data_IF_254430803034
#
_entry.id   IF_254430803034
#
_cell.length_a   1.000
_cell.length_b   1.000
_cell.length_c   1.000
_cell.angle_alpha   90.00
_cell.angle_beta   90.00
_cell.angle_gamma   90.00
#
_symmetry.space_group_name_H-M   'P 1'
#
loop_
_entity.id
_entity.type
_entity.pdbx_description
1 polymer ?
#
# COMPACT_ATOMS: atom_id res chain seq x y z
N UNK A 1 42.99 -78.20 -27.99
CA UNK A 1 41.68 -78.28 -27.83
C UNK A 1 42.17 -75.95 -29.10
N UNK A 2 41.70 -76.81 -30.50
CA UNK A 2 41.76 -75.90 -31.42
C UNK A 2 40.59 -74.60 -31.83
N UNK A 3 40.75 -74.01 -32.59
CA UNK A 3 39.89 -73.15 -33.19
C UNK A 3 39.63 -71.48 -32.07
N UNK A 4 39.79 -70.95 -32.90
CA UNK A 4 40.24 -70.24 -34.38
C UNK A 4 40.14 -68.76 -34.70
N UNK A 5 40.74 -68.11 -35.74
CA UNK A 5 40.90 -66.67 -35.59
C UNK A 5 39.56 -65.81 -36.42
N UNK A 6 39.67 -64.39 -36.45
CA UNK A 6 39.74 -63.83 -37.70
C UNK A 6 40.37 -62.20 -37.53
N UNK A 7 41.68 -61.58 -38.36
CA UNK A 7 41.45 -59.84 -38.89
C UNK A 7 40.35 -59.79 -39.78
N UNK A 8 39.93 -58.37 -40.31
CA UNK A 8 39.24 -57.98 -40.96
C UNK A 8 38.43 -57.69 -41.02
N UNK A 9 37.55 -56.43 -41.08
CA UNK A 9 37.64 -55.07 -42.26
C UNK A 9 36.34 -54.63 -41.71
N UNK A 10 36.07 -53.36 -42.58
CA UNK A 10 35.06 -52.53 -43.18
C UNK A 10 34.23 -52.59 -42.24
N UNK A 11 33.04 -51.73 -41.93
CA UNK A 11 32.36 -50.65 -43.23
C UNK A 11 31.42 -49.42 -42.80
N UNK A 12 32.38 -48.35 -43.62
CA UNK A 12 30.66 -47.52 -44.11
C UNK A 12 30.07 -46.68 -43.21
N UNK A 13 30.14 -45.38 -42.66
CA UNK A 13 29.25 -44.10 -43.35
C UNK A 13 27.92 -43.95 -42.77
N UNK A 14 28.07 -42.86 -42.36
CA UNK A 14 26.56 -41.90 -42.35
C UNK A 14 25.55 -42.11 -43.33
N UNK A 15 24.43 -41.69 -42.93
CA UNK A 15 23.70 -40.59 -42.58
C UNK A 15 22.41 -41.10 -42.03
N UNK A 16 21.01 -40.93 -41.42
CA UNK A 16 21.12 -39.40 -41.02
C UNK A 16 19.89 -38.96 -39.55
N UNK A 17 19.66 -37.54 -39.99
CA UNK A 17 18.33 -36.92 -39.19
C UNK A 17 17.74 -37.23 -38.17
N UNK A 18 18.07 -36.52 -37.24
CA UNK A 18 17.13 -36.63 -35.83
C UNK A 18 17.32 -35.02 -34.91
N UNK A 19 16.50 -33.81 -35.64
CA UNK A 19 16.79 -32.82 -34.37
C UNK A 19 16.43 -33.36 -32.73
N UNK A 20 17.40 -32.82 -31.89
CA UNK A 20 16.49 -32.48 -30.75
C UNK A 20 17.46 -31.21 -30.16
N UNK A 21 17.12 -30.26 -29.32
CA UNK A 21 17.62 -29.14 -29.16
C UNK A 21 18.70 -28.77 -27.79
N UNK A 22 19.58 -28.15 -27.48
CA UNK A 22 20.32 -27.84 -26.68
C UNK A 22 19.69 -27.22 -25.63
N UNK A 23 20.00 -28.06 -24.41
CA UNK A 23 19.01 -27.85 -23.09
C UNK A 23 20.24 -27.02 -22.38
N UNK A 24 20.42 -25.57 -22.56
CA UNK A 24 20.86 -25.02 -22.18
C UNK A 24 20.32 -24.40 -20.32
N UNK A 25 20.38 -25.02 -19.79
CA UNK A 25 20.32 -24.67 -18.28
C UNK A 25 20.43 -23.51 -17.94
N UNK A 26 19.82 -22.00 -17.94
CA UNK A 26 19.86 -21.22 -17.27
C UNK A 26 19.55 -21.32 -16.26
N UNK A 27 20.78 -20.84 -15.48
CA UNK A 27 20.59 -20.35 -13.79
C UNK A 27 20.02 -19.20 -13.77
N UNK A 28 18.81 -18.74 -13.91
CA UNK A 28 18.30 -17.62 -13.37
C UNK A 28 18.20 -17.43 -12.03
N UNK A 29 19.09 -16.97 -11.51
CA UNK A 29 18.95 -16.09 -10.06
C UNK A 29 17.49 -16.00 -9.99
N UNK A 30 16.93 -16.13 -9.02
CA UNK A 30 15.54 -15.76 -8.83
C UNK A 30 15.55 -14.61 -7.99
N UNK A 31 15.63 -13.53 -9.24
CA UNK A 31 15.61 -12.09 -8.41
C UNK A 31 14.82 -11.83 -7.78
N UNK A 32 14.94 -11.18 -6.63
CA UNK A 32 13.71 -11.35 -5.31
C UNK A 32 12.76 -10.01 -6.34
N UNK A 33 11.92 -10.17 -6.29
CA UNK A 33 10.82 -9.82 -6.78
C UNK A 33 9.80 -9.02 -5.82
N UNK A 34 10.58 -7.62 -5.63
CA UNK A 34 10.58 -6.62 -4.47
C UNK A 34 9.04 -6.34 -5.06
N UNK A 35 8.31 -6.81 -4.50
CA UNK A 35 6.66 -6.73 -4.20
C UNK A 35 6.61 -5.16 -3.83
N UNK A 36 6.90 -4.06 -4.79
CA UNK A 36 6.34 -2.75 -4.75
C UNK A 36 4.45 -2.56 -3.99
N UNK A 37 4.32 -2.92 -2.96
CA UNK A 37 3.01 -2.70 -2.38
C UNK A 37 2.65 -1.35 -2.74
N UNK A 38 2.16 -1.46 -3.49
CA UNK A 38 1.61 0.09 -3.81
C UNK A 38 0.60 0.84 -2.65
N UNK A 39 1.42 2.06 -2.03
CA UNK A 39 1.09 2.74 -0.76
C UNK A 39 -0.39 3.00 -1.18
N UNK A 40 -0.83 2.37 -0.05
CA UNK A 40 -2.31 2.72 0.69
C UNK A 40 -2.52 4.08 0.57
N UNK A 41 -2.74 5.00 0.11
CA UNK A 41 -3.15 6.04 0.32
C UNK A 41 -4.75 6.67 0.55
N UNK A 42 -5.42 7.27 0.62
CA UNK A 42 -6.38 7.86 1.64
C UNK A 42 -6.43 9.12 1.13
N UNK A 43 -7.74 10.00 0.84
CA UNK A 43 -7.95 11.24 0.88
C UNK A 43 -8.48 11.20 2.31
N UNK A 44 -7.80 12.69 2.56
CA UNK A 44 -8.37 13.77 3.32
C UNK A 44 -9.76 13.90 3.35
N UNK A 45 -10.91 14.15 4.52
CA UNK A 45 -12.59 14.82 4.50
C UNK A 45 -12.36 15.54 4.80
N UNK A 46 -11.55 16.06 5.33
CA UNK A 46 -10.73 18.41 6.25
C UNK A 46 -10.15 18.42 4.84
N UNK A 47 -8.91 18.50 4.54
CA UNK A 47 -8.12 19.14 3.71
C UNK A 47 -8.16 18.71 2.13
N UNK A 48 -8.89 17.55 1.66
CA UNK A 48 -8.72 16.91 0.46
C UNK A 48 -7.36 16.44 0.39
N UNK A 49 -6.39 16.06 0.96
CA UNK A 49 -4.86 15.94 0.50
C UNK A 49 -4.87 14.07 0.71
N UNK A 50 -4.04 13.99 -0.55
CA UNK A 50 -3.40 12.28 -0.28
C UNK A 50 -2.64 12.14 0.53
N UNK A 51 -2.99 11.33 1.94
CA UNK A 51 -1.77 10.66 2.46
C UNK A 51 -2.11 9.09 2.71
N UNK A 52 -0.54 8.57 2.96
CA UNK A 52 -0.30 7.53 3.74
C UNK A 52 -1.53 6.43 4.69
N UNK A 53 -2.01 5.79 4.32
CA UNK A 53 -2.88 5.01 5.78
C UNK A 53 -2.33 5.39 7.33
N UNK A 54 -1.14 5.33 7.25
CA UNK A 54 -0.51 5.37 8.78
C UNK A 54 -0.52 6.35 9.27
N UNK A 55 -0.90 7.30 8.21
CA UNK A 55 -0.52 8.97 8.94
C UNK A 55 -2.30 9.30 9.02
N UNK A 56 -3.31 8.69 8.96
CA UNK A 56 -4.55 8.77 8.74
C UNK A 56 -5.53 8.03 10.00
N UNK A 57 -6.08 9.14 10.88
CA UNK A 57 -7.24 8.52 11.41
C UNK A 57 -8.78 8.17 11.05
N UNK A 58 -9.29 7.35 11.09
CA UNK A 58 -11.26 6.87 10.86
C UNK A 58 -11.48 8.05 11.99
N UNK A 59 -11.84 9.00 10.88
CA UNK A 59 -12.83 10.08 11.67
C UNK A 59 -14.21 9.27 12.58
N UNK A 60 -13.62 9.58 13.84
CA UNK A 60 -14.69 8.70 15.05
C UNK A 60 -16.06 8.14 15.01
N UNK A 61 -16.39 7.17 14.93
CA UNK A 61 -17.64 6.44 15.05
C UNK A 61 -18.63 6.69 15.61
N UNK A 62 -18.06 7.37 17.22
CA UNK A 62 -19.13 7.63 17.97
C UNK A 62 -19.38 8.78 17.43
N UNK A 63 -20.90 9.10 17.15
CA UNK A 63 -21.50 10.28 17.29
C UNK A 63 -21.71 11.57 17.43
N UNK A 64 -21.71 12.18 18.75
CA UNK A 64 -21.31 12.67 19.98
C UNK A 64 -19.64 13.48 19.42
N UNK A 65 -18.84 12.84 19.46
CA UNK A 65 -17.49 13.34 19.12
C UNK A 65 -16.86 13.44 17.79
N UNK A 66 -17.57 12.74 16.88
CA UNK A 66 -17.81 13.64 15.09
C UNK A 66 -18.47 14.57 14.94
N UNK A 67 -19.48 14.95 16.04
CA UNK A 67 -20.80 16.43 15.97
C UNK A 67 -19.82 17.20 16.91
N UNK A 68 -18.94 17.29 17.87
CA UNK A 68 -17.69 18.04 18.45
C UNK A 68 -16.82 18.64 17.78
N UNK A 69 -16.13 17.10 16.70
CA UNK A 69 -14.81 17.20 15.82
C UNK A 69 -15.12 18.37 14.97
N UNK A 70 -16.69 18.07 14.25
CA UNK A 70 -17.12 19.05 13.07
C UNK A 70 -16.73 20.20 13.56
N UNK A 71 -17.58 20.40 15.00
CA UNK A 71 -17.26 21.97 15.22
C UNK A 71 -16.45 22.54 15.35
N UNK A 72 -15.15 22.01 16.04
CA UNK A 72 -13.55 22.67 16.38
C UNK A 72 -13.29 22.17 15.24
N UNK A 73 -13.24 22.13 14.12
CA UNK A 73 -13.09 21.74 12.85
C UNK A 73 -13.26 23.25 11.68
N UNK A 74 -14.53 23.43 11.90
CA UNK A 74 -15.30 24.49 11.30
C UNK A 74 -15.31 25.80 12.03
N UNK A 75 -15.28 25.82 13.43
CA UNK A 75 -15.57 27.37 13.72
C UNK A 75 -17.03 26.77 14.48
N UNK A 76 -17.87 25.96 14.60
CA UNK A 76 -19.16 26.09 14.61
C UNK A 76 -19.83 26.71 13.70
N UNK A 77 -19.34 27.15 12.33
CA UNK A 77 -20.05 27.90 11.47
C UNK A 77 -20.75 26.66 11.02
N UNK A 78 -22.62 26.65 10.80
CA UNK A 78 -23.50 25.53 10.75
C UNK A 78 -23.78 25.48 9.11
N UNK A 79 -23.23 26.51 8.38
CA UNK A 79 -23.27 26.26 7.15
C UNK A 79 -22.16 25.22 6.01
N UNK A 80 -20.98 25.92 6.75
CA UNK A 80 -19.40 25.06 6.27
C UNK A 80 -19.83 23.85 7.30
N UNK A 81 -20.25 23.39 8.67
CA UNK A 81 -20.70 22.18 8.86
C UNK A 81 -21.55 21.16 8.18
N UNK A 82 -22.68 22.00 7.69
CA UNK A 82 -23.55 20.91 7.05
C UNK A 82 -23.22 20.45 5.83
N UNK A 83 -22.65 21.46 4.51
CA UNK A 83 -21.88 21.32 3.83
C UNK A 83 -20.91 19.72 3.36
N UNK A 84 -19.69 19.88 5.01
CA UNK A 84 -19.01 18.85 4.99
C UNK A 84 -19.56 17.77 5.04
N UNK A 85 -20.12 17.90 6.36
CA UNK A 85 -21.13 16.46 6.68
C UNK A 85 -21.79 15.32 5.26
N UNK A 86 -22.97 16.28 4.43
CA UNK A 86 -23.29 15.72 3.01
C UNK A 86 -21.97 15.33 2.05
N UNK A 87 -20.74 16.24 2.12
CA UNK A 87 -19.86 15.97 1.50
C UNK A 87 -19.37 14.24 2.09
N UNK A 88 -19.05 13.91 2.77
CA UNK A 88 -18.66 12.94 3.63
C UNK A 88 -19.36 11.84 3.64
N UNK A 89 -20.56 11.88 3.56
CA UNK A 89 -21.60 10.76 3.41
C UNK A 89 -21.75 10.78 1.84
N UNK A 90 -21.82 11.21 0.65
CA UNK A 90 -21.62 11.00 -0.66
C UNK A 90 -20.55 10.55 -1.00
N UNK A 91 -19.10 11.13 -0.42
CA UNK A 91 -17.98 10.73 -0.81
C UNK A 91 -17.33 9.27 0.41
N UNK A 92 -18.29 8.87 1.01
CA UNK A 92 -18.06 7.97 2.21
C UNK A 92 -16.56 8.32 2.53
N UNK A 93 -16.30 9.09 2.65
CA UNK A 93 -14.50 10.22 3.22
C UNK A 93 -14.73 9.79 4.69
N UNK A 94 -13.83 8.98 5.20
CA UNK A 94 -13.92 8.19 6.88
C UNK A 94 -12.97 8.88 7.01
N UNK A 95 -11.79 9.69 6.84
CA UNK A 95 -10.68 9.81 7.27
C UNK A 95 -9.73 10.90 7.55
N UNK A 96 -9.22 11.05 8.32
CA UNK A 96 -8.78 12.66 8.66
C UNK A 96 -7.23 12.33 8.65
N UNK A 97 -6.18 13.39 8.44
CA UNK A 97 -5.03 13.00 8.37
C UNK A 97 -4.64 14.03 9.82
N UNK A 98 -3.20 13.12 10.19
CA UNK A 98 -2.35 13.33 11.14
C UNK A 98 -2.51 15.06 11.64
N UNK A 99 -2.07 15.63 10.17
CA UNK A 99 -1.96 17.41 9.97
C UNK A 99 -2.97 18.10 10.63
N UNK A 100 -4.06 17.72 11.09
CA UNK A 100 -5.01 18.25 11.91
C UNK A 100 -5.41 18.25 13.13
N UNK A 101 -3.87 17.58 13.65
CA UNK A 101 -3.58 17.59 15.16
C UNK A 101 -2.74 18.03 15.42
N UNK A 102 -3.07 18.82 16.77
CA UNK A 102 -1.39 19.24 17.64
C UNK A 102 -0.37 17.81 17.89
N UNK A 103 0.51 18.30 18.05
CA UNK A 103 1.99 17.19 18.10
C UNK A 103 1.60 16.49 19.40
N UNK A 104 0.98 17.31 20.68
CA UNK A 104 0.82 17.08 22.12
C UNK A 104 -0.33 15.92 22.02
N UNK A 105 -1.29 15.81 21.09
CA UNK A 105 -2.41 15.19 20.69
C UNK A 105 -1.48 13.23 20.34
N UNK A 106 -0.52 12.93 20.42
CA UNK A 106 -0.26 11.84 20.06
C UNK A 106 0.70 11.24 21.29
N UNK A 107 0.78 9.92 21.24
CA UNK A 107 1.50 8.91 22.13
C UNK A 107 2.42 8.15 21.70
N UNK A 108 3.59 7.92 22.22
CA UNK A 108 4.71 6.98 21.47
C UNK A 108 4.52 5.67 21.57
N UNK A 109 3.96 4.90 20.97
CA UNK A 109 3.35 3.31 20.84
C UNK A 109 4.65 2.57 21.43
N UNK A 110 5.07 1.83 21.82
CA UNK A 110 6.30 0.72 22.17
C UNK A 110 6.73 0.11 20.29
N UNK A 111 5.70 -0.03 19.67
CA UNK A 111 6.01 -0.17 18.53
C UNK A 111 6.81 1.13 16.62
N UNK A 112 7.16 2.04 18.14
CA UNK A 112 7.60 3.21 17.33
C UNK A 112 6.38 3.92 16.15
N UNK A 113 5.46 3.46 16.08
CA UNK A 113 4.12 4.53 15.61
C UNK A 113 3.52 5.20 16.35
N UNK A 114 3.59 6.58 15.66
CA UNK A 114 2.60 7.27 16.17
C UNK A 114 1.18 7.24 16.86
N UNK A 115 0.45 7.41 17.86
CA UNK A 115 -0.63 6.93 18.13
C UNK A 115 -1.79 7.84 18.65
N UNK A 116 -2.83 8.25 17.91
CA UNK A 116 -3.72 9.31 18.42
C UNK A 116 -3.90 9.67 20.03
N UNK A 117 -4.01 10.37 21.06
CA UNK A 117 -5.18 10.49 22.03
C UNK A 117 -5.98 9.84 22.03
N UNK A 118 -6.65 8.86 23.20
CA UNK A 118 -7.86 8.63 22.82
C UNK A 118 -8.89 9.60 23.25
N UNK A 119 -8.89 10.75 24.06
CA UNK A 119 -9.09 12.28 23.91
C UNK A 119 -9.10 12.78 22.90
N UNK A 120 -7.82 12.45 22.31
CA UNK A 120 -7.64 13.97 20.96
C UNK A 120 -8.96 14.43 20.53
N UNK A 121 -8.42 15.93 20.16
CA UNK A 121 -9.16 16.90 18.87
C UNK A 121 -8.33 17.09 17.93
N UNK A 122 -9.52 17.60 16.93
CA UNK A 122 -8.76 17.90 15.52
C UNK A 122 -8.42 19.80 16.14
N UNK A 123 -7.50 20.03 15.48
CA UNK A 123 -6.98 21.71 15.28
C UNK A 123 -7.93 22.61 14.00
N UNK A 124 -8.41 23.87 14.90
CA UNK A 124 -8.94 24.70 13.41
C UNK A 124 -8.80 24.56 11.94
N UNK A 125 -9.48 24.00 11.42
CA UNK A 125 -9.31 23.94 9.79
C UNK A 125 -9.27 25.68 8.97
N UNK A 126 -8.13 25.99 9.21
CA UNK A 126 -7.45 27.46 8.45
C UNK A 126 -7.52 26.28 6.38
N UNK A 127 -8.78 26.66 6.02
CA UNK A 127 -8.62 26.89 4.40
C UNK A 127 -7.46 27.87 3.91
N UNK A 128 -6.08 27.81 3.74
CA UNK A 128 -5.68 28.76 2.96
C UNK A 128 -5.62 28.38 1.25
N UNK A 129 -6.79 29.57 1.48
CA UNK A 129 -7.23 30.26 -0.12
C UNK A 129 -5.79 29.90 -0.71
N UNK A 130 -6.03 29.71 -2.12
CA UNK A 130 -5.42 28.98 -3.45
C UNK A 130 -6.58 30.25 -4.20
#
# INVERSE_FOLDING_TARGET
>A
MPLGPRTLADATSKPPLGLTHISMQSSAQAGVSEVYRRPRLRLCAVCGMKKHQHYMQTFTENANRREEWMKLLYDNDAVLIEYQKQKMESYGRKFICYDHFAADQFESSSQRALILKRNAVPSRYVSLAR
#
